data_IF_369285022666
#
_entry.id   IF_369285022666
#
_cell.length_a   1.000
_cell.length_b   1.000
_cell.length_c   1.000
_cell.angle_alpha   90.00
_cell.angle_beta   90.00
_cell.angle_gamma   90.00
#
_symmetry.space_group_name_H-M   'P 1'
#
loop_
_entity.id
_entity.type
_entity.pdbx_description
1 polymer ?
#
# COMPACT_ATOMS: atom_id res chain seq x y z
N UNK A 1 -2.72 -12.26 -13.24
CA UNK A 1 -3.41 -12.37 -12.06
C UNK A 1 -4.33 -11.04 -12.76
N UNK A 2 -5.43 -11.49 -11.85
CA UNK A 2 -6.83 -10.47 -11.69
C UNK A 2 -6.95 -9.35 -10.85
N UNK A 3 -7.79 -8.85 -10.93
CA UNK A 3 -7.52 -7.53 -10.62
C UNK A 3 -8.61 -7.51 -9.02
N UNK A 4 -9.29 -8.81 -9.01
CA UNK A 4 -10.35 -8.96 -7.60
C UNK A 4 -8.95 -9.23 -6.48
N UNK A 5 -8.09 -10.33 -7.19
CA UNK A 5 -6.84 -10.40 -6.49
C UNK A 5 -6.34 -9.36 -6.11
N UNK A 6 -5.62 -8.23 -6.60
CA UNK A 6 -5.17 -6.88 -6.02
C UNK A 6 -6.44 -6.23 -4.75
N UNK A 7 -7.60 -6.44 -5.73
CA UNK A 7 -8.54 -5.79 -4.65
C UNK A 7 -8.72 -5.99 -3.29
N UNK A 8 -8.74 -7.40 -2.77
CA UNK A 8 -8.47 -8.28 -1.77
C UNK A 8 -7.48 -7.33 -0.87
N UNK A 9 -6.05 -7.02 -1.65
CA UNK A 9 -5.44 -6.09 -0.38
C UNK A 9 -5.28 -4.73 -0.67
N UNK A 10 -6.40 -4.56 -1.71
CA UNK A 10 -6.25 -2.84 -1.86
C UNK A 10 -7.88 -2.51 -1.27
N UNK A 11 -8.51 -2.71 -0.04
CA UNK A 11 -9.85 -2.90 0.41
C UNK A 11 -10.15 -1.15 -0.22
N UNK A 12 -9.15 -0.38 0.08
CA UNK A 12 -10.14 1.64 -0.23
C UNK A 12 -9.92 1.43 -1.59
N UNK A 13 -9.87 0.26 -2.62
CA UNK A 13 -10.62 0.92 -3.68
C UNK A 13 -12.14 1.00 -4.39
N UNK A 14 -12.66 -0.08 -3.00
CA UNK A 14 -14.24 0.23 -2.94
C UNK A 14 -14.47 1.04 -2.10
N UNK A 15 -13.85 1.24 -0.54
CA UNK A 15 -14.34 2.14 0.25
C UNK A 15 -13.11 3.22 0.95
N UNK A 16 -12.60 4.62 0.46
CA UNK A 16 -11.43 5.04 0.86
C UNK A 16 -10.91 5.31 2.42
N UNK A 17 -12.47 4.71 3.27
CA UNK A 17 -12.10 4.42 4.54
C UNK A 17 -11.68 3.47 4.99
N UNK A 18 -11.70 2.06 4.00
CA UNK A 18 -11.40 1.11 4.54
C UNK A 18 -9.53 0.80 4.88
N UNK A 19 -8.86 1.50 4.07
CA UNK A 19 -7.57 1.53 4.84
C UNK A 19 -7.03 2.00 6.26
N UNK A 20 -8.49 2.77 6.78
CA UNK A 20 -8.35 3.06 8.36
C UNK A 20 -8.56 1.81 9.75
N UNK A 21 -9.06 0.91 8.66
CA UNK A 21 -9.33 -0.80 8.98
C UNK A 21 -7.96 -1.43 9.38
N UNK A 22 -6.97 -1.04 8.42
CA UNK A 22 -5.90 -1.76 8.45
C UNK A 22 -5.16 -1.76 10.02
N UNK A 23 -4.62 -2.96 10.45
CA UNK A 23 -4.63 -2.92 11.47
C UNK A 23 -2.85 -2.24 11.96
N UNK A 24 -1.88 -2.40 10.84
CA UNK A 24 -0.84 -1.11 11.03
C UNK A 24 -0.74 0.08 10.86
N UNK A 25 -2.34 0.82 10.00
CA UNK A 25 -2.41 1.90 9.77
C UNK A 25 -3.54 2.87 11.13
N UNK A 26 -4.31 1.67 11.65
CA UNK A 26 -5.22 1.77 13.08
C UNK A 26 -4.26 2.08 14.11
N UNK A 27 -3.08 0.90 14.39
CA UNK A 27 -2.12 1.19 15.15
C UNK A 27 -1.22 2.98 15.21
N UNK A 28 -0.98 3.02 14.21
CA UNK A 28 -0.45 4.72 14.27
C UNK A 28 -1.44 5.53 14.47
N UNK A 29 -2.72 5.62 13.62
CA UNK A 29 -3.88 6.35 14.20
C UNK A 29 -4.65 6.82 15.55
N UNK A 30 -4.57 5.49 16.43
CA UNK A 30 -4.76 5.19 17.70
C UNK A 30 -3.36 5.91 18.81
N UNK A 31 -2.07 5.67 18.24
CA UNK A 31 -1.07 6.29 19.43
C UNK A 31 -0.67 7.22 19.13
N UNK A 32 -1.40 8.41 17.95
CA UNK A 32 -0.94 9.62 17.39
C UNK A 32 0.40 9.75 16.94
N UNK A 33 1.22 8.62 16.93
CA UNK A 33 3.06 8.52 16.44
C UNK A 33 2.79 9.72 15.18
N UNK A 34 3.61 9.92 14.53
CA UNK A 34 4.20 10.90 14.00
C UNK A 34 5.04 9.98 12.63
N UNK A 35 5.08 9.89 11.99
CA UNK A 35 5.62 8.82 10.97
C UNK A 35 6.07 10.17 9.70
N UNK A 36 7.26 10.42 9.47
CA UNK A 36 7.55 11.31 8.28
C UNK A 36 8.69 10.31 7.24
N UNK A 37 7.50 9.72 6.76
CA UNK A 37 7.90 9.19 5.64
C UNK A 37 6.42 9.24 4.68
N UNK A 38 7.35 9.48 3.16
CA UNK A 38 6.69 10.27 2.09
C UNK A 38 7.22 9.03 0.86
N UNK A 39 6.32 8.55 0.00
CA UNK A 39 6.70 7.78 -1.36
C UNK A 39 6.71 9.35 -2.02
N UNK A 40 7.65 9.78 -2.82
CA UNK A 40 7.15 10.49 -3.44
C UNK A 40 7.48 9.62 -5.39
N UNK A 41 7.63 10.56 -6.17
CA UNK A 41 7.57 9.96 -7.90
C UNK A 41 8.83 9.10 -7.86
N UNK A 42 9.56 9.03 -7.28
CA UNK A 42 10.54 8.06 -7.52
C UNK A 42 10.98 6.74 -7.41
N UNK A 43 11.47 5.88 -7.55
CA UNK A 43 11.39 4.28 -7.82
C UNK A 43 12.17 4.48 -6.03
N UNK A 44 11.69 3.96 -4.86
CA UNK A 44 12.13 4.05 -3.72
C UNK A 44 12.54 2.26 -3.29
N UNK A 45 13.51 1.81 -2.73
CA UNK A 45 13.91 0.86 -1.86
C UNK A 45 13.78 0.71 -0.29
N UNK A 46 12.83 0.56 0.31
CA UNK A 46 13.39 0.59 1.67
C UNK A 46 14.19 -0.34 2.34
N UNK A 47 15.35 -0.12 2.76
CA UNK A 47 16.19 -1.91 3.06
C UNK A 47 16.33 -1.26 4.89
N UNK A 48 16.04 -2.28 5.57
CA UNK A 48 16.43 -2.32 6.94
C UNK A 48 16.09 -3.49 7.68
N UNK A 49 16.62 -4.05 8.80
CA UNK A 49 16.04 -5.00 9.59
C UNK A 49 14.61 -5.70 10.06
N UNK A 50 14.26 -6.21 9.83
CA UNK A 50 12.98 -7.10 9.80
C UNK A 50 12.26 -6.32 11.38
N UNK A 51 10.65 -6.40 10.69
CA UNK A 51 9.86 -5.33 12.30
C UNK A 51 10.25 -4.01 12.94
N UNK A 52 11.51 -3.43 11.99
CA UNK A 52 11.13 -1.65 11.84
C UNK A 52 10.10 -1.23 11.69
N UNK A 53 9.60 -0.86 11.04
CA UNK A 53 7.54 -1.00 10.97
C UNK A 53 7.68 -0.07 9.34
N UNK A 54 8.71 -0.92 8.44
CA UNK A 54 9.14 -0.41 6.74
C UNK A 54 7.17 -0.48 6.29
N UNK A 55 6.56 -1.61 6.48
CA UNK A 55 5.33 -1.93 6.16
C UNK A 55 4.42 -1.19 6.62
N UNK A 56 4.66 -0.55 7.68
CA UNK A 56 3.74 0.73 8.49
C UNK A 56 3.69 1.63 7.94
N UNK A 57 5.35 1.76 7.69
CA UNK A 57 5.56 3.23 7.05
C UNK A 57 4.52 3.38 5.75
N UNK A 58 4.76 2.46 4.62
CA UNK A 58 4.21 2.09 3.69
C UNK A 58 2.61 2.51 3.57
N UNK A 59 2.00 1.51 4.55
CA UNK A 59 0.63 1.96 4.55
C UNK A 59 0.22 2.74 5.49
N UNK A 60 0.85 3.39 6.15
CA UNK A 60 0.53 4.90 6.94
C UNK A 60 0.48 6.14 5.41
N UNK A 61 1.76 5.73 4.82
CA UNK A 61 2.05 7.27 3.59
C UNK A 61 0.42 6.90 2.67
N UNK A 62 0.17 5.11 2.20
CA UNK A 62 -1.12 5.35 1.52
C UNK A 62 -2.21 5.60 2.01
N UNK A 63 -2.56 5.78 3.32
CA UNK A 63 -3.19 6.45 4.62
C UNK A 63 -3.48 7.82 3.85
N UNK A 64 -2.11 8.58 4.17
CA UNK A 64 -2.11 9.55 4.41
C UNK A 64 -2.35 10.50 2.70
N UNK A 65 -1.81 9.90 1.62
CA UNK A 65 -2.48 10.03 0.25
C UNK A 65 -3.79 10.10 0.25
N UNK A 66 -4.54 9.28 0.51
CA UNK A 66 -6.39 8.42 0.07
C UNK A 66 -6.75 10.07 0.99
N UNK A 67 -6.47 9.97 2.03
CA UNK A 67 -7.83 10.49 3.42
C UNK A 67 -7.27 11.95 3.58
N UNK A 68 -5.72 12.52 3.24
CA UNK A 68 -5.69 13.75 3.56
C UNK A 68 -5.27 14.41 2.46
N UNK A 69 -4.27 13.96 1.91
CA UNK A 69 -4.14 14.52 0.18
C UNK A 69 -4.62 14.37 -1.06
N UNK A 70 -6.27 13.35 -0.74
CA UNK A 70 -7.17 13.33 -1.75
C UNK A 70 -6.85 12.13 -2.84
N UNK A 71 -6.08 12.13 -2.98
CA UNK A 71 -5.63 11.24 -3.88
C UNK A 71 -6.53 9.65 -4.38
N UNK A 72 -7.02 9.60 -5.26
CA UNK A 72 -7.82 8.62 -5.78
C UNK A 72 -7.73 7.32 -5.55
N UNK A 73 -8.18 6.42 -4.46
CA UNK A 73 -8.10 5.09 -4.22
C UNK A 73 -7.55 4.32 -4.97
N UNK A 74 -8.15 4.09 -5.87
CA UNK A 74 -8.21 3.40 -7.38
C UNK A 74 -6.63 4.02 -8.18
N UNK A 75 -5.79 5.15 -7.89
CA UNK A 75 -4.63 5.53 -8.96
C UNK A 75 -3.46 4.38 -7.56
N UNK A 76 -3.70 4.02 -6.26
CA UNK A 76 -2.86 3.60 -5.43
C UNK A 76 -3.25 1.99 -5.27
N UNK A 77 -1.92 1.46 -5.64
CA UNK A 77 -2.09 -0.35 -5.18
C UNK A 77 -0.97 -0.69 -4.66
N UNK A 78 -1.14 -1.36 -3.49
CA UNK A 78 -0.21 -1.96 -2.89
C UNK A 78 -0.06 -3.63 -2.63
N UNK A 79 1.07 -4.41 -3.31
CA UNK A 79 0.89 -5.79 -3.10
C UNK A 79 1.99 -6.28 -2.39
N UNK A 80 1.71 -7.70 -1.71
CA UNK A 80 2.71 -7.84 -0.89
C UNK A 80 3.70 -9.28 -2.20
N UNK A 81 4.73 -9.19 -1.97
CA UNK A 81 5.58 -10.32 -3.10
C UNK A 81 5.82 -11.53 -2.15
N UNK A 82 5.05 -11.69 -0.67
CA UNK A 82 6.21 -12.49 -0.20
C UNK A 82 5.97 -13.89 -0.60
N UNK A 83 5.12 -14.21 -1.22
CA UNK A 83 4.71 -15.20 -1.65
C UNK A 83 4.97 -15.24 -3.55
N UNK A 84 5.61 -14.95 -3.80
CA UNK A 84 6.17 -14.61 -5.15
C UNK A 84 7.02 -15.04 -5.86
N UNK A 85 6.86 -16.23 -7.02
CA UNK A 85 7.84 -17.24 -7.05
C UNK A 85 9.06 -16.37 -8.77
N UNK A 86 8.79 -15.86 -9.12
CA UNK A 86 9.43 -15.51 -10.27
C UNK A 86 8.74 -14.04 -10.72
N UNK A 87 9.65 -13.72 -12.02
CA UNK A 87 9.48 -11.86 -12.40
C UNK A 87 8.05 -12.02 -13.43
N UNK A 88 7.88 -13.10 -13.52
CA UNK A 88 6.57 -13.36 -14.52
C UNK A 88 5.00 -12.37 -13.44
N UNK A 89 5.35 -13.15 -12.34
CA UNK A 89 4.21 -12.95 -11.42
C UNK A 89 4.27 -11.14 -11.35
N UNK A 90 5.62 -10.23 -11.02
CA UNK A 90 5.77 -8.79 -10.43
C UNK A 90 5.01 -8.37 -12.05
N UNK A 91 5.50 -8.93 -13.47
CA UNK A 91 4.97 -8.32 -14.60
C UNK A 91 3.91 -8.32 -14.71
N UNK A 92 3.15 -9.12 -14.48
CA UNK A 92 1.47 -9.70 -14.35
C UNK A 92 0.88 -8.50 -13.21
N UNK A 93 1.43 -8.53 -11.56
CA UNK A 93 0.96 -7.45 -11.20
C UNK A 93 0.87 -6.20 -11.49
N UNK A 94 1.74 -5.53 -11.77
CA UNK A 94 1.60 -4.14 -12.58
C UNK A 94 1.22 -3.98 -13.97
N UNK A 95 1.12 -4.93 -14.82
CA UNK A 95 -0.14 -5.35 -16.18
C UNK A 95 -1.55 -4.96 -15.64
N UNK A 96 -1.46 -6.12 -14.64
CA UNK A 96 -3.48 -5.94 -14.14
C UNK A 96 -3.62 -4.59 -13.86
N UNK A 97 -2.73 -3.94 -12.54
CA UNK A 97 -2.96 -2.79 -12.27
C UNK A 97 -3.23 -1.55 -13.37
N UNK A 98 -2.28 -1.62 -14.33
CA UNK A 98 -2.18 -0.03 -14.77
C UNK A 98 -3.17 -0.68 -15.95
N UNK A 99 -3.82 -1.55 -16.50
CA UNK A 99 -4.70 -1.89 -17.35
C UNK A 99 -6.45 -1.69 -16.94
N UNK A 100 -6.38 -2.13 -15.91
CA UNK A 100 -7.47 -1.99 -14.89
C UNK A 100 -8.15 -0.38 -14.76
#
# INVERSE_FOLDING_TARGET
>A
MDIERLAVQNPWWTDKKAIEKDSKVRKVIETGRKIEFKIDNENKVLIGPRQLGKTTAFKFDIYKKIIRDGVPPESIMYFSFDTARNYEEISDVISTFVKG
#
